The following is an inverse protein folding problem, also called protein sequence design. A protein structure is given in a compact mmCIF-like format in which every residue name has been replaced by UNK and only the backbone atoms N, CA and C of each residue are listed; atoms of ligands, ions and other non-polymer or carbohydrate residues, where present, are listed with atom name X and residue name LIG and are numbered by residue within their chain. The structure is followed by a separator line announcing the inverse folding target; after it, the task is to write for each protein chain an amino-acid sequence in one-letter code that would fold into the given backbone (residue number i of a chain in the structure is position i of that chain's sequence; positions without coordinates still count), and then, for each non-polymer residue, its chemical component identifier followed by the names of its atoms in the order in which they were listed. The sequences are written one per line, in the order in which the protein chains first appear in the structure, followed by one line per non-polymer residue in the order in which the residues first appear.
data_IF_835897128850
#
_entry.id   IF_835897128850
#
_cell.length_a   1.000
_cell.length_b   1.000
_cell.length_c   1.000
_cell.angle_alpha   90.00
_cell.angle_beta   90.00
_cell.angle_gamma   90.00
#
_symmetry.space_group_name_H-M   'P 1'
#
loop_
_entity.id
_entity.type
_entity.pdbx_description
1 polymer ?
#
# COMPACT_ATOMS: atom_id res chain seq x y z
N UNK A 1 42.35 -71.37 1.46
CA UNK A 1 43.67 -71.25 1.21
C UNK A 1 44.17 -69.76 0.99
N UNK A 2 44.53 -69.62 2.45
CA UNK A 2 46.09 -69.29 2.79
C UNK A 2 45.94 -68.13 2.25
N UNK A 3 46.46 -66.76 2.99
CA UNK A 3 47.36 -66.63 3.71
C UNK A 3 47.52 -64.45 3.92
N UNK A 4 47.65 -63.94 4.08
CA UNK A 4 48.16 -63.89 6.03
C UNK A 4 48.47 -62.43 5.99
N UNK A 5 48.13 -60.77 6.71
CA UNK A 5 49.20 -60.81 8.00
C UNK A 5 50.13 -59.84 7.55
N UNK A 6 50.11 -58.38 7.87
CA UNK A 6 51.63 -58.34 8.88
C UNK A 6 51.26 -56.42 8.93
N UNK A 7 50.83 -55.42 9.66
CA UNK A 7 51.07 -55.17 10.80
C UNK A 7 53.10 -54.45 11.06
N UNK A 8 52.55 -53.02 10.92
CA UNK A 8 53.92 -52.59 11.58
C UNK A 8 53.66 -50.99 11.78
N UNK A 9 53.20 -50.02 12.70
CA UNK A 9 53.72 -49.78 13.98
C UNK A 9 55.05 -48.48 13.50
N UNK A 10 55.05 -47.12 14.14
CA UNK A 10 55.83 -46.78 15.20
C UNK A 10 56.31 -45.63 14.21
N UNK A 11 56.32 -44.44 13.95
CA UNK A 11 57.18 -43.56 15.26
C UNK A 11 56.78 -41.95 15.03
N UNK A 12 56.26 -41.48 16.17
CA UNK A 12 56.55 -40.55 16.54
C UNK A 12 57.56 -39.24 16.18
N UNK A 13 57.48 -38.29 16.12
CA UNK A 13 58.56 -37.07 16.01
C UNK A 13 57.79 -35.52 16.22
N UNK A 14 57.99 -35.09 17.14
CA UNK A 14 57.89 -33.45 17.58
C UNK A 14 58.81 -32.98 16.88
N UNK A 15 58.41 -31.42 16.75
CA UNK A 15 59.08 -30.08 17.10
C UNK A 15 58.98 -29.47 16.02
N UNK A 16 57.90 -28.60 16.24
CA UNK A 16 58.26 -26.85 16.69
C UNK A 16 58.89 -25.91 16.23
N UNK A 17 58.75 -25.00 16.44
CA UNK A 17 58.89 -23.44 16.34
C UNK A 17 58.72 -22.27 14.58
N UNK A 18 58.16 -21.80 15.35
CA UNK A 18 57.97 -20.25 15.05
C UNK A 18 58.26 -19.66 13.80
N UNK A 19 57.71 -18.97 13.08
CA UNK A 19 58.07 -17.37 13.14
C UNK A 19 56.52 -16.64 12.23
N UNK A 20 56.47 -15.92 13.57
CA UNK A 20 55.62 -14.63 12.50
C UNK A 20 56.25 -14.22 11.35
N UNK A 21 54.90 -13.87 11.23
CA UNK A 21 55.12 -12.76 10.04
C UNK A 21 53.24 -11.44 9.88
N UNK A 22 53.39 -10.66 9.93
CA UNK A 22 52.65 -9.75 9.90
C UNK A 22 52.08 -9.41 8.61
N UNK A 23 50.23 -9.13 8.88
CA UNK A 23 50.05 -8.32 7.66
C UNK A 23 49.11 -8.49 6.99
N UNK A 24 47.67 -9.12 7.24
CA UNK A 24 46.72 -8.43 6.54
C UNK A 24 45.39 -9.14 7.34
N UNK A 25 44.66 -7.82 7.35
CA UNK A 25 43.40 -8.36 8.18
C UNK A 25 42.50 -7.72 6.97
N UNK A 26 42.74 -9.88 6.21
CA UNK A 26 41.46 -10.00 6.29
C UNK A 26 39.61 -9.93 6.40
N UNK A 27 38.95 -8.81 6.58
CA UNK A 27 37.44 -8.55 7.16
C UNK A 27 37.03 -9.74 6.21
N UNK A 28 36.99 -11.46 7.13
CA UNK A 28 35.95 -12.23 6.33
C UNK A 28 34.55 -11.41 6.80
N UNK A 29 33.87 -10.76 5.77
CA UNK A 29 32.59 -10.56 5.38
C UNK A 29 32.05 -11.61 5.99
N UNK A 30 31.61 -11.79 7.28
CA UNK A 30 30.34 -13.21 7.56
C UNK A 30 29.17 -12.74 6.62
N UNK A 31 29.42 -13.27 5.77
CA UNK A 31 28.01 -13.55 4.85
C UNK A 31 26.69 -14.55 5.83
N UNK A 32 26.52 -13.45 6.73
CA UNK A 32 24.72 -13.95 7.29
C UNK A 32 23.86 -14.34 6.65
N UNK A 33 23.64 -15.32 5.69
CA UNK A 33 23.12 -15.73 4.83
C UNK A 33 21.71 -15.95 6.05
N UNK A 34 21.30 -14.89 5.92
CA UNK A 34 19.91 -15.29 6.72
C UNK A 34 18.77 -15.49 5.15
N UNK A 35 18.53 -16.83 5.55
CA UNK A 35 17.02 -17.14 4.14
C UNK A 35 15.98 -16.07 4.31
N UNK A 36 16.09 -15.00 3.67
CA UNK A 36 14.61 -14.73 3.97
C UNK A 36 13.65 -15.12 3.89
N UNK A 37 12.72 -15.03 4.66
CA UNK A 37 11.44 -15.58 4.52
C UNK A 37 10.77 -15.17 3.70
N UNK A 38 10.04 -15.73 2.91
CA UNK A 38 9.31 -15.59 1.67
C UNK A 38 8.01 -14.39 2.27
N UNK A 39 8.74 -13.24 1.41
CA UNK A 39 7.11 -12.07 1.98
C UNK A 39 6.15 -12.63 1.28
N UNK A 40 4.94 -12.94 2.44
CA UNK A 40 3.33 -13.16 1.76
C UNK A 40 2.97 -12.02 2.28
N UNK A 41 2.86 -11.15 0.82
CA UNK A 41 1.75 -9.73 1.30
C UNK A 41 0.37 -10.19 1.11
N UNK A 42 -0.70 -9.89 1.93
CA UNK A 42 -2.28 -9.61 1.29
C UNK A 42 -2.62 -7.98 1.39
N UNK A 43 -3.20 -7.63 0.22
CA UNK A 43 -4.22 -6.29 0.39
C UNK A 43 -5.30 -6.58 0.03
N UNK A 44 -6.05 -5.89 0.72
CA UNK A 44 -7.47 -6.02 1.04
C UNK A 44 -8.21 -4.46 0.33
N UNK A 45 -7.43 -3.72 -0.76
CA UNK A 45 -7.92 -2.93 -1.22
C UNK A 45 -7.94 -2.62 -2.46
N UNK A 46 -7.98 -2.48 -3.61
CA UNK A 46 -7.99 -2.14 -4.63
C UNK A 46 -6.81 -0.95 -5.14
N UNK A 47 -7.15 0.00 -4.55
CA UNK A 47 -5.89 0.67 -4.35
C UNK A 47 -4.74 0.30 -3.87
N UNK A 48 -4.44 -0.34 -3.18
CA UNK A 48 -3.38 -0.74 -2.12
C UNK A 48 -2.94 -1.71 -2.93
N UNK A 49 -3.35 -2.23 -3.51
CA UNK A 49 -3.09 -3.57 -4.76
C UNK A 49 -2.05 -2.67 -5.41
N UNK A 50 -3.00 -2.28 -6.27
CA UNK A 50 -1.86 -1.02 -7.73
C UNK A 50 -0.75 -0.52 -6.88
N UNK A 51 -0.85 -0.12 -5.76
CA UNK A 51 0.62 0.77 -5.04
C UNK A 51 1.35 -0.37 -4.88
N UNK A 52 1.40 -1.19 -4.37
CA UNK A 52 2.02 -2.24 -4.18
C UNK A 52 2.79 -2.92 -5.42
N UNK A 53 1.60 -2.97 -6.56
CA UNK A 53 2.20 -3.74 -7.87
C UNK A 53 3.71 -2.62 -8.43
N UNK A 54 2.75 -1.69 -8.54
CA UNK A 54 4.10 -0.54 -8.84
C UNK A 54 4.76 -0.05 -8.42
N UNK A 55 4.82 -0.57 -7.07
CA UNK A 55 6.15 -0.43 -6.42
C UNK A 55 7.26 -2.18 -6.47
N UNK A 56 6.42 -3.00 -7.46
CA UNK A 56 7.32 -4.05 -7.60
C UNK A 56 6.78 -4.84 -6.57
N UNK A 57 5.83 -4.68 -5.98
CA UNK A 57 5.80 -5.88 -4.75
C UNK A 57 5.04 -7.14 -5.00
N UNK A 58 5.46 -8.50 -4.86
CA UNK A 58 4.30 -9.63 -5.00
C UNK A 58 3.16 -9.54 -3.99
N UNK A 59 1.82 -9.44 -3.97
CA UNK A 59 1.00 -9.25 -3.60
C UNK A 59 0.51 -11.22 -3.61
N UNK A 60 0.23 -11.76 -3.15
CA UNK A 60 -0.45 -13.40 -2.82
C UNK A 60 -1.92 -13.19 -2.02
N UNK A 61 -2.45 -12.11 -1.82
CA UNK A 61 -3.92 -12.06 -1.63
C UNK A 61 -4.47 -10.94 -1.84
N UNK A 62 -5.43 -11.10 -3.11
CA UNK A 62 -6.46 -9.74 -3.03
C UNK A 62 -7.49 -9.21 -2.44
N UNK A 63 -8.33 -8.24 -2.91
CA UNK A 63 -9.70 -8.27 -2.64
C UNK A 63 -10.77 -9.07 -3.58
N UNK A 64 -11.60 -9.41 -3.59
CA UNK A 64 -12.18 -9.98 -4.40
C UNK A 64 -13.15 -8.43 -5.00
N UNK A 65 -13.44 -8.17 -6.33
CA UNK A 65 -13.59 -7.09 -6.42
C UNK A 65 -14.39 -7.13 -8.68
N UNK A 66 -15.01 -6.38 -8.97
CA UNK A 66 -15.48 -6.34 -10.23
C UNK A 66 -14.15 -5.29 -10.89
N UNK A 67 -13.50 -4.80 -10.64
CA UNK A 67 -12.55 -4.03 -10.72
C UNK A 67 -11.45 -4.68 -11.59
N UNK A 68 -10.54 -4.40 -12.72
CA UNK A 68 -9.10 -5.27 -13.34
C UNK A 68 -8.29 -4.67 -12.63
N UNK A 69 -7.25 -6.49 -11.60
CA UNK A 69 -6.25 -6.02 -10.68
C UNK A 69 -5.31 -6.02 -11.91
N UNK A 70 -3.98 -5.68 -11.17
CA UNK A 70 -2.67 -5.60 -12.14
C UNK A 70 -2.83 -7.08 -12.73
N UNK A 71 -1.99 -7.22 -13.84
CA UNK A 71 -1.79 -8.49 -14.13
C UNK A 71 -0.62 -9.34 -13.26
N UNK A 72 0.18 -8.71 -12.41
CA UNK A 72 1.19 -9.82 -11.76
C UNK A 72 0.03 -10.34 -10.58
N UNK A 73 -1.47 -9.90 -10.23
CA UNK A 73 -1.73 -10.11 -9.14
C UNK A 73 -2.36 -11.49 -9.62
N UNK A 74 -2.70 -12.08 -10.92
CA UNK A 74 -3.86 -13.34 -11.36
C UNK A 74 -3.47 -14.30 -11.04
N UNK A 75 -2.56 -14.54 -10.35
CA UNK A 75 -2.21 -15.79 -9.10
C UNK A 75 -2.54 -15.30 -7.88
N UNK A 76 -2.64 -14.75 -7.27
CA UNK A 76 -3.24 -14.11 -5.78
C UNK A 76 -4.49 -14.79 -5.46
N UNK A 77 -4.48 -15.22 -4.19
CA UNK A 77 -5.94 -15.87 -3.52
C UNK A 77 -6.95 -14.58 -3.54
N UNK A 78 -8.01 -14.74 -4.04
CA UNK A 78 -9.37 -13.58 -3.47
C UNK A 78 -9.76 -13.80 -1.65
N UNK A 79 -9.54 -12.43 -1.25
CA UNK A 79 -9.34 -12.60 0.17
C UNK A 79 -11.20 -12.45 0.43
N UNK A 80 -11.94 -12.28 -0.11
CA UNK A 80 -12.93 -11.56 -0.08
C UNK A 80 -13.61 -10.18 -0.15
N UNK A 81 -14.57 -9.96 0.22
CA UNK A 81 -15.05 -8.35 -0.14
C UNK A 81 -13.83 -7.17 0.76
N UNK A 82 -13.82 -6.04 0.17
CA UNK A 82 -12.37 -4.89 1.04
C UNK A 82 -13.20 -4.49 2.30
N UNK A 83 -14.55 -4.22 2.49
CA UNK A 83 -14.97 -4.13 3.52
C UNK A 83 -15.33 -5.02 4.52
N UNK A 84 -15.04 -6.33 4.26
CA UNK A 84 -15.70 -7.56 5.47
C UNK A 84 -14.71 -8.38 4.63
N UNK A 85 -13.37 -8.71 4.75
CA UNK A 85 -12.69 -9.48 3.74
C UNK A 85 -12.59 -11.00 5.04
N UNK A 86 -12.07 -12.22 4.47
CA UNK A 86 -12.39 -13.31 5.17
C UNK A 86 -11.03 -13.53 5.78
N UNK A 87 -10.93 -14.01 7.20
CA UNK A 87 -9.70 -13.63 8.09
C UNK A 87 -9.42 -14.53 8.18
N UNK A 88 -9.78 -15.94 7.70
CA UNK A 88 -9.76 -17.30 7.89
C UNK A 88 -9.12 -17.65 6.29
N UNK A 89 -9.39 -17.20 5.18
CA UNK A 89 -8.64 -16.99 3.79
C UNK A 89 -7.40 -16.58 4.12
N UNK A 90 -7.35 -14.88 4.75
CA UNK A 90 -5.89 -14.21 5.22
C UNK A 90 -4.95 -15.11 6.29
N UNK A 91 -5.51 -15.80 7.22
CA UNK A 91 -4.79 -16.53 7.79
C UNK A 91 -4.26 -17.52 7.35
N UNK A 92 -4.77 -18.49 6.18
CA UNK A 92 -4.36 -18.72 5.89
C UNK A 92 -3.01 -19.45 4.99
N UNK A 93 -3.26 -18.10 4.14
CA UNK A 93 -1.95 -17.53 3.36
C UNK A 93 -0.35 -17.27 4.31
N UNK A 94 -1.04 -17.07 5.60
CA UNK A 94 0.37 -17.09 6.44
C UNK A 94 1.29 -15.75 6.06
N UNK A 95 0.34 -14.62 6.40
CA UNK A 95 1.03 -13.20 6.03
C UNK A 95 1.99 -12.78 6.55
N UNK A 96 3.29 -12.36 5.89
CA UNK A 96 3.83 -11.47 6.98
C UNK A 96 3.79 -9.94 6.80
N UNK A 97 2.44 -9.55 6.53
CA UNK A 97 2.06 -8.28 6.69
C UNK A 97 0.69 -8.39 5.15
N UNK A 98 -0.18 -7.71 5.95
CA UNK A 98 -1.45 -7.31 5.63
C UNK A 98 -1.43 -5.85 5.33
N UNK A 99 -1.71 -5.65 4.02
CA UNK A 99 -1.88 -3.73 4.01
C UNK A 99 -3.24 -3.60 3.47
N UNK A 100 -3.76 -2.57 4.39
CA UNK A 100 -4.79 -2.37 4.52
C UNK A 100 -5.38 -0.69 4.33
N UNK A 101 -6.38 0.39 3.94
CA UNK A 101 -6.77 1.59 4.00
C UNK A 101 -7.44 2.03 5.67
N UNK A 102 -6.98 2.98 6.15
CA UNK A 102 -7.86 3.48 7.93
C UNK A 102 -9.23 3.56 7.52
N UNK A 103 -9.63 4.25 6.02
CA UNK A 103 -11.27 4.76 6.26
C UNK A 103 -12.00 3.65 6.65
N UNK A 104 -11.93 2.52 6.52
CA UNK A 104 -12.66 2.00 7.30
C UNK A 104 -12.65 1.95 9.01
N UNK A 105 -11.94 2.50 9.28
CA UNK A 105 -12.08 3.15 10.92
C UNK A 105 -11.74 1.94 11.51
N UNK A 106 -11.53 2.21 13.00
CA UNK A 106 -11.00 1.68 14.17
C UNK A 106 -11.42 0.45 13.89
N UNK A 107 -12.90 0.05 14.30
CA UNK A 107 -13.47 -1.44 14.51
C UNK A 107 -12.42 -2.17 13.70
N UNK A 108 -12.37 -1.81 11.90
CA UNK A 108 -11.79 -2.40 11.22
C UNK A 108 -10.79 -3.07 11.58
N UNK A 109 -9.65 -1.72 11.47
CA UNK A 109 -8.49 -2.20 11.84
C UNK A 109 -8.06 -2.78 13.80
N UNK A 110 -9.19 -2.98 14.47
CA UNK A 110 -9.69 -3.47 15.55
C UNK A 110 -9.37 -5.00 15.24
N UNK A 111 -10.49 -5.34 14.16
CA UNK A 111 -10.01 -6.76 13.90
C UNK A 111 -9.15 -7.28 13.30
N UNK A 112 -8.18 -7.07 12.82
CA UNK A 112 -6.73 -7.48 12.26
C UNK A 112 -6.23 -7.48 13.41
N UNK A 113 -6.06 -7.04 14.28
CA UNK A 113 -5.31 -6.83 15.55
C UNK A 113 -5.50 -8.02 16.58
N UNK A 114 -7.09 -7.83 17.04
CA UNK A 114 -7.51 -9.04 17.80
C UNK A 114 -7.00 -10.62 17.21
N UNK A 115 -6.99 -10.65 15.93
CA UNK A 115 -7.02 -11.75 15.29
C UNK A 115 -5.59 -12.08 14.93
N UNK A 116 -4.48 -11.28 15.50
CA UNK A 116 -2.94 -11.11 15.55
C UNK A 116 -2.63 -11.53 14.05
N UNK A 117 -3.07 -10.97 12.92
CA UNK A 117 -2.92 -10.66 11.72
C UNK A 117 -1.79 -9.50 11.87
N UNK A 118 -0.70 -9.60 11.08
CA UNK A 118 -0.02 -8.28 11.08
C UNK A 118 -0.11 -7.45 9.76
N UNK A 119 -0.67 -6.15 10.46
CA UNK A 119 -1.47 -5.28 9.49
C UNK A 119 -0.81 -3.75 9.29
N UNK A 120 -0.62 -3.29 8.24
CA UNK A 120 -0.27 -1.93 8.24
C UNK A 120 -1.53 -1.48 7.43
N UNK A 121 -2.27 -0.03 8.04
CA UNK A 121 -2.69 0.79 7.65
C UNK A 121 -2.44 2.38 7.45
N UNK A 122 -2.47 2.10 5.58
CA UNK A 122 -2.09 3.54 5.05
C UNK A 122 -3.43 4.64 4.92
N UNK A 123 -3.65 6.00 5.17
CA UNK A 123 -4.51 6.88 4.36
C UNK A 123 -4.46 7.14 3.02
N UNK A 124 -5.55 7.01 2.20
CA UNK A 124 -6.02 7.49 1.17
C UNK A 124 -6.85 8.51 0.95
N UNK A 125 -7.09 8.99 1.66
CA UNK A 125 -8.28 10.35 1.95
C UNK A 125 -7.97 11.52 1.00
N UNK A 126 -6.29 11.65 0.75
CA UNK A 126 -6.11 12.83 -0.27
C UNK A 126 -4.62 12.43 -0.92
N UNK A 127 -4.55 13.53 -1.96
CA UNK A 127 -3.49 13.27 -2.92
C UNK A 127 -2.14 13.30 -1.69
N UNK A 128 -1.66 14.22 -0.62
CA UNK A 128 -0.80 14.20 0.35
C UNK A 128 -0.94 12.53 0.92
N UNK A 129 -2.35 12.06 1.24
CA UNK A 129 -2.06 10.80 2.15
C UNK A 129 -1.37 9.27 1.05
N UNK A 130 -2.21 9.69 -0.38
CA UNK A 130 -1.28 8.95 -1.18
C UNK A 130 0.29 9.22 -1.36
N UNK A 131 0.91 10.17 -1.54
CA UNK A 131 2.11 10.14 -1.47
C UNK A 131 2.81 9.92 -0.40
N UNK A 132 2.21 9.79 0.87
CA UNK A 132 2.59 9.25 2.20
C UNK A 132 2.46 8.09 2.05
N UNK A 133 1.07 7.53 1.56
CA UNK A 133 1.19 6.03 1.60
C UNK A 133 2.49 5.01 0.72
N UNK A 134 3.03 5.82 -0.53
CA UNK A 134 3.68 5.12 -1.65
C UNK A 134 4.98 5.32 -0.83
N UNK A 135 5.25 6.63 -0.15
CA UNK A 135 6.88 6.62 0.87
C UNK A 135 7.06 5.81 1.57
N UNK A 136 5.78 5.45 2.89
CA UNK A 136 5.87 4.33 3.93
C UNK A 136 6.18 2.72 3.54
N UNK A 137 5.41 2.75 2.49
CA UNK A 137 5.20 0.81 1.63
C UNK A 137 6.36 1.20 0.63
N UNK A 138 7.42 1.87 0.48
CA UNK A 138 8.03 2.27 -0.28
C UNK A 138 9.65 1.87 0.41
N UNK A 139 9.38 2.49 1.72
CA UNK A 139 10.31 2.31 3.10
C UNK A 139 10.01 0.81 3.63
N UNK A 140 9.12 0.08 3.27
CA UNK A 140 8.75 -0.70 4.02
C UNK A 140 8.96 -2.06 3.44
N UNK A 141 9.32 -1.83 2.64
CA UNK A 141 9.46 -3.31 1.48
C UNK A 141 10.78 -2.76 0.63
N UNK A 142 11.49 -2.18 1.19
CA UNK A 142 12.96 -1.25 0.39
C UNK A 142 12.90 -1.45 -0.95
N UNK A 143 11.90 -0.79 -1.31
CA UNK A 143 11.80 -0.23 -3.29
C UNK A 143 11.69 1.52 -3.03
N UNK A 144 12.48 1.86 -1.86
CA UNK A 144 12.61 3.40 -2.18
C UNK A 144 12.94 4.07 -3.33
N UNK A 145 13.28 3.41 -4.47
CA UNK A 145 13.63 4.15 -5.72
C UNK A 145 12.05 4.31 -6.49
N UNK A 146 11.42 2.81 -6.59
CA UNK A 146 10.60 2.72 -7.21
C UNK A 146 9.57 3.81 -7.05
N UNK A 147 9.27 3.80 -5.13
CA UNK A 147 8.32 4.98 -4.57
C UNK A 147 8.80 6.19 -4.82
N UNK A 148 9.97 6.78 -5.22
CA UNK A 148 10.51 7.64 -6.05
C UNK A 148 10.41 8.23 -6.88
N UNK A 149 10.58 7.40 -8.21
CA UNK A 149 9.83 7.37 -9.42
C UNK A 149 8.34 7.60 -9.47
N UNK A 150 7.43 6.45 -8.66
CA UNK A 150 6.01 7.10 -8.66
C UNK A 150 5.62 8.00 -7.92
N UNK A 151 6.20 8.88 -7.08
CA UNK A 151 6.41 10.28 -6.17
C UNK A 151 6.64 11.11 -7.45
N UNK A 152 7.31 11.11 -8.17
CA UNK A 152 7.99 12.13 -8.85
C UNK A 152 6.96 12.60 -10.57
N UNK A 153 6.40 11.24 -10.45
CA UNK A 153 5.60 11.52 -11.87
C UNK A 153 4.09 11.88 -11.32
N UNK A 154 3.36 11.43 -9.81
CA UNK A 154 2.42 12.36 -9.32
C UNK A 154 2.65 13.74 -8.68
N UNK A 155 3.85 14.45 -8.24
CA UNK A 155 4.14 15.66 -8.24
C UNK A 155 4.41 16.23 -9.83
N UNK A 156 4.89 15.64 -10.82
CA UNK A 156 5.16 16.16 -11.94
C UNK A 156 3.56 16.69 -12.63
N UNK A 157 2.42 15.87 -12.17
CA UNK A 157 0.91 15.73 -13.02
C UNK A 157 0.13 16.66 -11.89
N UNK A 158 0.57 16.94 -11.00
CA UNK A 158 0.39 18.00 -9.96
C UNK A 158 0.52 19.67 -9.97
N UNK A 159 1.72 19.37 -10.52
CA UNK A 159 2.24 20.93 -10.90
C UNK A 159 1.70 21.38 -12.37
N UNK A 160 1.81 20.14 -13.47
CA UNK A 160 0.90 20.79 -14.36
C UNK A 160 -0.33 20.71 -14.43
N UNK A 161 -1.22 19.85 -13.43
CA UNK A 161 -2.57 20.66 -13.08
C UNK A 161 -2.47 22.08 -12.30
N UNK A 162 -1.99 22.28 -11.61
CA UNK A 162 -1.77 23.60 -11.02
C UNK A 162 -1.31 24.51 -11.91
N UNK A 163 -0.60 24.54 -12.93
CA UNK A 163 -0.08 25.68 -13.66
C UNK A 163 -1.16 25.75 -14.56
N UNK A 164 -2.06 24.81 -15.08
CA UNK A 164 -2.86 24.74 -16.15
C UNK A 164 -4.28 25.81 -15.43
N UNK A 165 -4.24 25.28 -14.02
CA UNK A 165 -5.57 25.99 -13.41
C UNK A 165 -5.40 27.41 -12.60
N UNK A 166 -3.83 27.76 -12.65
CA UNK A 166 -3.52 29.02 -12.08
C UNK A 166 -3.96 30.40 -12.90
N UNK A 167 -4.21 30.14 -14.41
CA UNK A 167 -5.09 31.77 -15.12
C UNK A 167 -6.31 31.21 -15.30
N UNK A 168 -6.96 30.14 -14.77
CA UNK A 168 -8.62 29.80 -15.03
C UNK A 168 -9.54 30.57 -13.84
N UNK A 169 -10.61 30.59 -14.17
CA UNK A 169 -11.79 30.94 -13.16
C UNK A 169 -11.66 29.69 -12.29
N UNK A 170 -11.78 30.03 -11.08
CA UNK A 170 -12.36 29.09 -9.77
C UNK A 170 -13.79 29.10 -9.73
N UNK A 171 -14.40 28.03 -10.46
CA UNK A 171 -16.02 27.82 -9.93
C UNK A 171 -16.40 26.86 -8.71
N UNK A 172 -17.28 27.18 -8.29
CA UNK A 172 -17.48 26.93 -7.12
C UNK A 172 -18.56 25.51 -7.15
N UNK A 173 -17.80 24.65 -7.07
CA UNK A 173 -18.03 22.89 -7.37
C UNK A 173 -18.93 21.90 -5.72
N UNK A 174 -19.62 21.79 -6.24
CA UNK A 174 -20.36 20.69 -5.09
C UNK A 174 -20.32 19.32 -5.67
N UNK A 175 -19.55 18.29 -5.05
CA UNK A 175 -19.03 16.75 -5.16
C UNK A 175 -20.02 16.04 -4.45
N UNK A 176 -20.68 15.29 -5.15
CA UNK A 176 -21.65 14.35 -4.53
C UNK A 176 -20.86 13.13 -5.13
N UNK A 177 -21.07 12.06 -4.18
CA UNK A 177 -20.83 10.73 -3.72
C UNK A 177 -22.01 9.94 -3.58
N UNK A 178 -22.31 9.35 -4.79
CA UNK A 178 -23.85 8.46 -5.14
C UNK A 178 -23.51 6.88 -4.59
N UNK A 179 -24.24 6.51 -4.17
CA UNK A 179 -24.04 4.87 -3.81
C UNK A 179 -25.41 4.32 -3.49
N UNK A 180 -25.85 3.70 -3.89
CA UNK A 180 -26.92 3.04 -3.93
C UNK A 180 -27.50 2.97 -2.03
N UNK A 181 -29.00 3.46 -2.48
CA UNK A 181 -29.45 4.36 -0.86
C UNK A 181 -29.36 5.07 -0.49
N UNK A 182 -28.01 5.76 -1.06
CA UNK A 182 -27.22 6.65 -0.52
C UNK A 182 -26.83 7.74 -1.26
N UNK A 183 -26.41 9.04 -0.75
CA UNK A 183 -25.98 10.34 -1.37
C UNK A 183 -25.20 11.18 -0.14
N UNK A 184 -23.76 10.87 -0.33
CA UNK A 184 -22.72 12.28 -0.01
C UNK A 184 -22.13 13.07 -0.57
N UNK A 185 -22.05 14.23 0.15
CA UNK A 185 -21.45 15.38 -0.49
C UNK A 185 -19.81 14.99 0.09
N UNK A 186 -18.93 15.14 -0.55
CA UNK A 186 -17.10 14.89 -0.45
C UNK A 186 -17.03 16.63 -0.35
N UNK A 187 -16.40 16.79 1.14
CA UNK A 187 -15.87 18.13 1.03
C UNK A 187 -14.26 17.66 0.49
N UNK A 188 -13.69 18.93 1.19
CA UNK A 188 -12.19 19.57 0.61
C UNK A 188 -11.56 18.57 1.10
N UNK A 189 -11.59 17.86 2.29
CA UNK A 189 -10.79 17.20 3.06
C UNK A 189 -10.77 15.45 2.14
N UNK A 190 -11.97 14.74 1.70
CA UNK A 190 -11.83 13.89 0.80
C UNK A 190 -11.04 14.17 -0.29
N UNK A 191 -10.47 12.51 -0.77
CA UNK A 191 -9.47 12.46 -1.67
C UNK A 191 -9.88 13.23 -2.97
N UNK A 192 -11.55 13.48 -3.29
CA UNK A 192 -11.93 14.22 -5.06
C UNK A 192 -11.88 15.25 -4.59
N UNK A 193 -12.17 15.72 -3.51
CA UNK A 193 -12.35 17.21 -2.91
C UNK A 193 -11.10 17.74 -3.20
N UNK A 194 -10.16 17.20 -2.43
CA UNK A 194 -8.67 18.01 -2.46
C UNK A 194 -8.50 18.41 -4.13
N UNK A 195 -8.52 16.73 -5.09
CA UNK A 195 -8.47 17.03 -6.54
C UNK A 195 -9.13 18.28 -6.68
N UNK A 196 -10.36 18.70 -6.41
CA UNK A 196 -10.99 19.81 -7.25
C UNK A 196 -10.47 21.01 -6.98
N UNK A 197 -9.40 21.17 -5.76
CA UNK A 197 -8.77 22.26 -5.36
C UNK A 197 -7.44 22.53 -6.21
N UNK A 198 -6.83 21.48 -6.37
CA UNK A 198 -5.26 21.39 -6.78
C UNK A 198 -5.81 21.69 -8.49
N UNK A 199 -7.57 21.40 -8.77
CA UNK A 199 -7.04 21.65 -10.26
C UNK A 199 -8.17 23.45 -10.41
N UNK A 200 -8.21 24.28 -9.42
CA UNK A 200 -8.35 25.42 -9.52
C UNK A 200 -10.24 25.45 -8.93
N UNK A 201 -10.71 24.46 -8.74
CA UNK A 201 -11.55 24.77 -8.33
C UNK A 201 -12.08 25.22 -6.54
N UNK A 202 -12.98 25.16 -6.35
CA UNK A 202 -13.25 25.90 -4.83
C UNK A 202 -14.70 24.47 -4.37
N UNK A 203 -14.23 24.01 -3.59
CA UNK A 203 -15.47 22.81 -3.06
C UNK A 203 -16.25 24.13 -2.51
N UNK A 204 -17.29 23.87 -2.79
CA UNK A 204 -18.52 24.84 -2.10
C UNK A 204 -19.22 24.51 -0.35
N UNK A 205 -18.50 23.26 0.01
CA UNK A 205 -18.90 22.72 1.37
C UNK A 205 -17.87 23.48 2.08
N UNK A 206 -18.32 24.16 3.37
CA UNK A 206 -17.20 24.59 4.06
C UNK A 206 -17.11 23.35 5.25
N UNK A 207 -18.21 22.75 5.52
CA UNK A 207 -17.42 21.70 6.78
C UNK A 207 -16.94 20.85 6.25
N UNK A 208 -15.39 20.85 6.37
CA UNK A 208 -14.02 20.39 6.20
C UNK A 208 -14.22 19.46 7.34
N UNK A 209 -14.90 19.03 8.20
CA UNK A 209 -14.24 18.24 9.49
C UNK A 209 -14.32 17.01 9.37
N UNK A 210 -15.03 16.13 8.18
CA UNK A 210 -14.94 14.86 8.10
C UNK A 210 -14.82 15.10 6.48
N UNK A 211 -14.07 13.99 5.79
CA UNK A 211 -14.39 13.59 4.31
C UNK A 211 -15.88 13.56 3.50
N UNK A 212 -16.55 13.08 3.99
CA UNK A 212 -18.08 13.40 3.59
C UNK A 212 -18.71 13.63 4.52
N UNK A 213 -20.48 14.29 4.16
CA UNK A 213 -21.21 14.93 4.82
C UNK A 213 -22.34 15.30 3.96
N UNK A 214 -23.83 15.11 4.97
CA UNK A 214 -24.96 14.44 4.13
C UNK A 214 -25.61 15.91 4.34
N UNK A 215 -26.24 16.14 3.36
CA UNK A 215 -27.30 17.63 3.37
C UNK A 215 -29.02 17.28 3.25
N UNK A 216 -29.94 17.53 3.84
CA UNK A 216 -30.98 17.52 3.16
C UNK A 216 -31.24 17.81 2.06
N UNK A 217 -32.56 17.97 1.19
CA UNK A 217 -32.29 18.66 -0.03
C UNK A 217 -32.75 19.74 -0.10
N UNK A 218 -33.19 20.65 0.92
CA UNK A 218 -33.46 21.99 0.68
C UNK A 218 -32.41 22.49 1.33
N UNK A 219 -31.57 22.43 2.17
CA UNK A 219 -30.00 22.80 2.34
C UNK A 219 -29.15 22.54 1.16
N UNK A 220 -29.50 21.56 0.65
CA UNK A 220 -28.21 21.33 -0.86
C UNK A 220 -28.76 22.15 -2.06
N UNK A 221 -30.18 22.31 -2.03
CA UNK A 221 -31.09 23.35 -3.43
C UNK A 221 -29.93 25.43 -3.12
N UNK A 222 -30.02 24.98 -1.51
CA UNK A 222 -29.42 26.60 -1.17
C UNK A 222 -27.97 27.09 -1.51
N UNK A 223 -27.44 25.37 -1.61
CA UNK A 223 -25.68 26.09 -2.21
C UNK A 223 -25.70 26.45 -3.55
N UNK A 224 -26.37 26.29 -4.66
CA UNK A 224 -26.37 27.06 -5.55
C UNK A 224 -25.36 27.11 -6.46
N UNK A 225 -24.09 25.66 -6.58
CA UNK A 225 -23.05 25.52 -7.32
C UNK A 225 -23.15 26.00 -8.75
N UNK A 226 -22.16 26.50 -9.09
CA UNK A 226 -21.62 26.49 -10.55
C UNK A 226 -21.54 25.57 -11.32
N UNK A 227 -20.75 24.33 -10.61
CA UNK A 227 -20.90 23.14 -11.47
C UNK A 227 -20.84 22.06 -10.36
N UNK A 228 -21.73 21.12 -10.60
CA UNK A 228 -21.66 19.15 -9.97
C UNK A 228 -21.19 18.74 -10.28
N UNK A 229 -20.09 17.92 -9.47
CA UNK A 229 -19.27 16.57 -9.85
C UNK A 229 -20.03 15.77 -9.46
N UNK A 230 -20.72 14.56 -9.42
CA UNK A 230 -21.07 13.10 -9.47
C UNK A 230 -20.35 12.25 -9.77
N UNK A 231 -19.27 11.78 -8.48
CA UNK A 231 -19.26 10.11 -8.72
C UNK A 231 -19.79 9.37 -8.14
N UNK A 232 -20.47 8.39 -9.26
CA UNK A 232 -20.85 6.87 -8.76
C UNK A 232 -19.63 5.74 -8.77
N UNK A 233 -20.37 5.00 -7.26
CA UNK A 233 -19.57 4.10 -7.01
C UNK A 233 -20.39 3.11 -6.93
N UNK A 234 -19.66 1.46 -7.17
CA UNK A 234 -21.06 0.68 -7.32
C UNK A 234 -21.66 0.53 -7.72
N UNK A 235 -21.99 -0.53 -8.53
CA UNK A 235 -23.28 -0.04 -9.54
C UNK A 235 -24.00 0.90 -10.27
N UNK A 236 -23.29 1.73 -11.19
CA UNK A 236 -23.31 2.51 -12.14
C UNK A 236 -24.59 2.73 -12.77
N UNK A 237 -25.10 1.58 -13.17
CA UNK A 237 -26.36 0.79 -13.49
C UNK A 237 -27.26 1.03 -12.74
N UNK A 238 -27.56 0.93 -11.21
CA UNK A 238 -28.58 1.61 -10.97
C UNK A 238 -28.70 2.88 -10.67
#
# INVERSE_FOLDING_TARGET
MKFKKVMSLMTAGIMALSMISCGSVENEKKVTNTASKEEVVVSTSVAVTEILDALGVKVSGVPKTSYELPESTKEAVEIGNPMSPDLEIIKSLNPTLVVSVDTLGSDYMNLFKENNIPSEFVSLESLDGLKNAINTLGEKFNKNDEAKALLEKIESKEKEAKEKAASLEKPEVLVLFAAPGSTMIATAKSYIGSLVEIVGGKNIVEDNSKSFTTYNKEDLALLNPEKILVMVHAMPEE
#
